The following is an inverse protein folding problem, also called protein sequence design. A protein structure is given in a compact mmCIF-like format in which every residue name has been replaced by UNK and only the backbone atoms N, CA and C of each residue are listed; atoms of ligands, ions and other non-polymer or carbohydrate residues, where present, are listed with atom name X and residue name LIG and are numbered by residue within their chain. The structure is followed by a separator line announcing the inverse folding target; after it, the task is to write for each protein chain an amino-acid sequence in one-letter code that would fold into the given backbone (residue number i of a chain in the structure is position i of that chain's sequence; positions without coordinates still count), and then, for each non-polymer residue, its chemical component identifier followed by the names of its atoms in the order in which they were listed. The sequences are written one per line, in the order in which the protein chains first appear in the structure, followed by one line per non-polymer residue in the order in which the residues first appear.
data_IF_167761466644
#
_entry.id   IF_167761466644
#
_cell.length_a   1.000
_cell.length_b   1.000
_cell.length_c   1.000
_cell.angle_alpha   90.00
_cell.angle_beta   90.00
_cell.angle_gamma   90.00
#
_symmetry.space_group_name_H-M   'P 1'
#
loop_
_entity.id
_entity.type
_entity.pdbx_description
1 polymer ?
#
# COMPACT_ATOMS: atom_id res chain seq x y z
N UNK A 1 -13.95 -14.35 -6.09
CA UNK A 1 -15.13 -13.36 -6.52
C UNK A 1 -14.91 -11.90 -7.40
N UNK A 2 -15.79 -11.54 -8.01
CA UNK A 2 -15.68 -10.36 -8.14
C UNK A 2 -16.17 -9.58 -7.11
N UNK A 3 -15.36 -7.96 -6.95
CA UNK A 3 -16.66 -7.51 -6.07
C UNK A 3 -17.92 -7.25 -5.93
N UNK A 4 -18.47 -7.31 -5.60
CA UNK A 4 -20.15 -7.56 -5.38
C UNK A 4 -20.89 -5.98 -5.97
N UNK A 5 -21.73 -5.78 -6.94
CA UNK A 5 -21.70 -4.23 -6.90
C UNK A 5 -21.61 -3.43 -7.76
N UNK A 6 -19.94 -3.88 -7.87
CA UNK A 6 -19.07 -2.43 -8.55
C UNK A 6 -19.34 -2.09 -10.51
N UNK A 7 -19.82 -3.55 -10.85
CA UNK A 7 -20.36 -2.96 -12.19
C UNK A 7 -21.99 -2.49 -12.22
N UNK A 8 -22.17 -2.15 -11.00
CA UNK A 8 -23.76 -1.59 -11.13
C UNK A 8 -23.05 -0.03 -11.16
N UNK A 9 -21.80 0.25 -10.24
CA UNK A 9 -21.44 2.07 -9.77
C UNK A 9 -21.18 2.12 -11.59
N UNK A 10 -20.52 1.26 -12.33
CA UNK A 10 -19.84 1.92 -14.03
C UNK A 10 -19.68 0.82 -14.56
N UNK A 11 -20.57 0.41 -15.39
CA UNK A 11 -20.82 -0.33 -16.56
C UNK A 11 -20.03 -0.36 -17.40
N UNK A 12 -19.41 -1.70 -17.89
CA UNK A 12 -18.19 -1.98 -18.49
C UNK A 12 -17.32 -1.16 -18.97
N UNK A 13 -16.20 -1.65 -17.53
CA UNK A 13 -14.78 -0.63 -17.68
C UNK A 13 -13.90 -0.99 -16.76
N UNK A 14 -12.67 -0.37 -16.80
CA UNK A 14 -11.45 -0.98 -15.66
C UNK A 14 -11.89 -0.49 -14.50
N UNK A 15 -12.16 -2.12 -13.65
CA UNK A 15 -11.98 -1.85 -12.22
C UNK A 15 -11.09 -2.56 -11.22
N UNK A 16 -10.43 -1.55 -10.14
CA UNK A 16 -9.29 -2.00 -9.95
C UNK A 16 -9.16 -1.83 -8.04
N UNK A 17 -8.78 -2.99 -7.19
CA UNK A 17 -8.86 -2.85 -6.24
C UNK A 17 -7.66 -2.38 -5.88
N UNK A 18 -6.94 -1.47 -4.42
CA UNK A 18 -5.56 -0.66 -4.62
C UNK A 18 -5.21 -1.47 -3.11
N UNK A 19 -6.07 -1.76 -2.35
CA UNK A 19 -6.16 -2.00 -1.03
C UNK A 19 -7.56 -3.12 -0.31
N UNK A 20 -6.99 -3.75 0.88
CA UNK A 20 -7.84 -4.60 1.77
C UNK A 20 -6.97 -4.52 3.20
N UNK A 21 -7.91 -4.48 4.10
CA UNK A 21 -7.57 -4.82 5.47
C UNK A 21 -8.47 -5.34 5.91
N UNK A 22 -8.24 -6.37 6.81
CA UNK A 22 -8.81 -7.67 7.61
C UNK A 22 -8.64 -7.73 8.93
N UNK A 23 -9.43 -7.62 9.77
CA UNK A 23 -9.50 -7.32 11.16
C UNK A 23 -9.97 -9.12 12.25
N UNK A 24 -10.81 -9.78 11.33
CA UNK A 24 -10.87 -11.35 11.42
C UNK A 24 -11.47 -11.72 10.57
N UNK A 25 -11.72 -13.42 10.61
CA UNK A 25 -12.09 -14.26 9.67
C UNK A 25 -13.59 -13.35 9.00
N UNK A 26 -13.64 -13.27 7.58
CA UNK A 26 -14.72 -12.76 6.70
C UNK A 26 -15.24 -11.40 7.19
N UNK A 27 -13.77 -10.81 7.88
CA UNK A 27 -14.64 -9.22 7.78
C UNK A 27 -13.15 -8.46 7.62
N UNK A 28 -13.40 -8.28 6.58
CA UNK A 28 -12.56 -7.33 5.59
C UNK A 28 -12.98 -5.78 5.06
N UNK A 29 -12.87 -5.01 4.72
CA UNK A 29 -12.57 -3.76 3.63
C UNK A 29 -11.51 -4.01 2.82
N UNK A 30 -12.47 -3.66 1.46
CA UNK A 30 -11.55 -3.66 0.29
C UNK A 30 -12.04 -1.59 -0.09
N UNK A 31 -11.03 -1.47 -1.24
CA UNK A 31 -11.25 -0.30 -1.95
C UNK A 31 -10.29 -0.48 -2.96
N UNK A 32 -10.73 0.86 -4.03
CA UNK A 32 -9.97 1.22 -5.18
C UNK A 32 -11.06 2.01 -6.03
N UNK A 33 -10.24 1.91 -7.21
CA UNK A 33 -10.87 2.89 -8.15
C UNK A 33 -12.04 2.22 -9.14
N UNK A 34 -13.18 3.04 -10.28
CA UNK A 34 -13.92 2.50 -10.99
C UNK A 34 -13.50 3.23 -12.14
N UNK A 35 -13.19 3.00 -13.40
CA UNK A 35 -13.36 4.20 -14.55
C UNK A 35 -14.41 3.86 -15.24
N UNK A 36 -15.42 5.09 -14.56
CA UNK A 36 -16.72 5.23 -15.58
C UNK A 36 -16.45 6.15 -17.10
N UNK A 37 -16.90 5.12 -17.94
CA UNK A 37 -16.65 5.45 -19.37
C UNK A 37 -18.54 6.22 -19.41
N UNK A 38 -18.30 6.92 -18.42
CA UNK A 38 -20.02 8.26 -18.42
C UNK A 38 -19.74 9.12 -19.76
N UNK A 39 -20.53 8.76 -21.04
CA UNK A 39 -20.29 9.45 -22.26
C UNK A 39 -20.71 10.93 -22.35
N UNK A 40 -21.11 12.02 -20.63
CA UNK A 40 -21.25 13.24 -20.39
C UNK A 40 -20.62 14.11 -19.73
N UNK A 41 -18.80 12.82 -19.55
CA UNK A 41 -17.73 13.61 -19.59
C UNK A 41 -16.91 13.17 -20.49
N UNK A 42 -16.32 14.04 -21.17
CA UNK A 42 -15.46 14.11 -22.26
C UNK A 42 -14.18 13.41 -22.29
N UNK A 43 -13.69 12.83 -20.42
CA UNK A 43 -12.91 12.13 -20.17
C UNK A 43 -13.32 11.03 -18.82
N UNK A 44 -13.21 9.27 -18.99
CA UNK A 44 -13.66 8.93 -18.19
C UNK A 44 -13.31 8.98 -16.74
N UNK A 45 -14.55 9.35 -15.76
CA UNK A 45 -14.33 9.61 -14.71
C UNK A 45 -14.17 8.93 -13.43
N UNK A 46 -12.84 8.12 -13.27
CA UNK A 46 -12.55 7.16 -12.09
C UNK A 46 -13.30 7.35 -10.48
N UNK A 47 -14.16 6.88 -10.06
CA UNK A 47 -15.13 7.06 -9.29
C UNK A 47 -14.18 6.10 -7.87
N UNK A 48 -13.73 6.54 -6.70
CA UNK A 48 -13.20 5.97 -5.53
C UNK A 48 -14.54 5.49 -4.91
N UNK A 49 -14.61 4.26 -4.57
CA UNK A 49 -15.13 2.96 -4.15
C UNK A 49 -14.77 2.25 -2.89
N UNK A 50 -15.49 1.60 -1.88
CA UNK A 50 -15.33 0.77 -0.97
C UNK A 50 -16.31 -0.27 -1.13
N UNK A 51 -15.76 -1.30 -0.43
CA UNK A 51 -16.54 -2.47 0.03
C UNK A 51 -15.98 -3.27 1.55
N UNK A 52 -17.22 -3.66 1.53
CA UNK A 52 -17.22 -4.08 3.08
C UNK A 52 -17.85 -5.82 3.81
N UNK A 53 -16.49 -6.70 4.11
CA UNK A 53 -17.10 -8.00 4.11
C UNK A 53 -17.30 -7.82 5.94
N UNK A 54 -18.48 -8.48 6.04
CA UNK A 54 -19.12 -9.24 7.47
C UNK A 54 -19.28 -10.21 7.13
N UNK A 55 -18.53 -11.23 8.30
CA UNK A 55 -19.23 -12.42 8.69
C UNK A 55 -18.84 -13.27 7.55
N UNK A 56 -17.78 -12.97 6.47
CA UNK A 56 -18.45 -13.48 5.56
C UNK A 56 -18.95 -13.32 3.58
N UNK A 57 -19.74 -12.44 4.09
CA UNK A 57 -20.41 -12.09 2.95
C UNK A 57 -20.17 -10.36 3.02
N UNK A 58 -19.56 -10.28 1.41
CA UNK A 58 -19.58 -9.20 1.22
C UNK A 58 -20.46 -8.17 0.60
N UNK A 59 -20.66 -6.89 1.10
CA UNK A 59 -21.55 -6.08 0.25
C UNK A 59 -21.43 -5.58 -0.68
N UNK A 60 -22.42 -5.33 -1.23
CA UNK A 60 -21.82 -4.16 -2.59
C UNK A 60 -21.24 -2.95 -2.33
N UNK A 61 -20.05 -3.28 -3.14
CA UNK A 61 -19.71 -1.71 -3.34
C UNK A 61 -20.13 -0.77 -3.70
N UNK A 62 -19.74 0.40 -2.63
CA UNK A 62 -20.30 1.92 -3.09
C UNK A 62 -19.21 2.50 -3.58
N UNK A 63 -19.73 4.05 -4.56
CA UNK A 63 -19.10 4.86 -4.40
C UNK A 63 -18.89 5.69 -2.89
N UNK A 64 -17.29 5.74 -2.95
CA UNK A 64 -16.63 6.44 -1.79
C UNK A 64 -17.92 8.00 -1.11
N UNK A 65 -18.87 7.91 -0.05
CA UNK A 65 -19.88 8.92 -0.28
C UNK A 65 -18.89 10.52 0.41
N UNK A 66 -19.48 11.17 -0.71
CA UNK A 66 -19.02 12.56 -0.52
C UNK A 66 -17.66 12.95 -1.54
N UNK A 67 -17.29 12.20 -2.22
CA UNK A 67 -16.07 12.31 -3.13
C UNK A 67 -16.63 12.92 -4.27
N UNK A 68 -17.61 13.00 -4.73
CA UNK A 68 -18.65 13.20 -6.03
C UNK A 68 -18.34 14.75 -5.94
N UNK A 69 -18.67 15.56 -4.45
CA UNK A 69 -18.08 16.91 -4.71
C UNK A 69 -16.49 17.61 -4.04
N UNK A 70 -16.01 16.37 -4.44
CA UNK A 70 -14.52 16.85 -4.26
C UNK A 70 -13.86 16.75 -6.00
N UNK A 71 -14.69 15.54 -6.46
CA UNK A 71 -14.03 15.05 -7.95
C UNK A 71 -15.08 15.98 -9.11
N UNK A 72 -14.31 17.07 -9.54
CA UNK A 72 -14.89 17.51 -10.47
C UNK A 72 -14.14 18.01 -11.98
N UNK A 73 -13.61 16.88 -12.26
CA UNK A 73 -12.28 16.49 -13.15
C UNK A 73 -12.04 15.46 -13.80
N UNK A 74 -11.12 14.55 -13.20
CA UNK A 74 -10.73 13.56 -13.66
C UNK A 74 -10.56 12.00 -12.72
N UNK A 75 -11.61 12.00 -12.05
CA UNK A 75 -11.26 11.05 -10.92
C UNK A 75 -11.01 11.04 -9.72
N UNK A 76 -11.69 9.90 -8.56
CA UNK A 76 -11.03 9.65 -7.60
C UNK A 76 -10.60 8.02 -7.43
N UNK A 77 -9.64 8.01 -6.15
CA UNK A 77 -9.25 6.54 -6.29
C UNK A 77 -8.87 6.21 -4.32
N UNK A 78 -9.37 5.25 -3.99
CA UNK A 78 -9.18 5.03 -2.45
C UNK A 78 -7.70 3.92 -2.30
N UNK A 79 -6.94 4.58 -2.46
CA UNK A 79 -4.98 4.56 -2.41
C UNK A 79 -4.63 2.99 -0.97
N UNK A 80 -5.63 3.50 -0.24
CA UNK A 80 -5.67 3.01 1.15
C UNK A 80 -6.71 2.47 1.64
N UNK A 81 -6.65 1.76 2.83
CA UNK A 81 -7.65 1.18 3.55
C UNK A 81 -6.67 0.42 5.00
N UNK A 82 -7.30 1.41 6.06
CA UNK A 82 -6.83 0.26 7.17
C UNK A 82 -8.36 -0.14 8.69
N UNK A 83 -7.87 -0.99 8.85
CA UNK A 83 -9.29 -0.98 9.83
C UNK A 83 -8.62 -1.88 11.55
N UNK A 84 -9.21 -0.78 12.45
CA UNK A 84 -9.25 -1.24 13.54
C UNK A 84 -9.69 -2.62 14.08
N UNK A 85 -11.04 -2.75 13.87
CA UNK A 85 -11.56 -3.74 14.48
C UNK A 85 -12.60 -3.99 13.48
N UNK A 86 -13.43 -5.22 13.13
CA UNK A 86 -14.56 -5.06 12.24
C UNK A 86 -15.30 -3.83 12.54
N UNK A 87 -15.44 -3.20 10.98
CA UNK A 87 -16.99 -2.56 10.82
C UNK A 87 -16.03 -1.19 11.16
N UNK A 88 -14.82 -0.86 11.56
CA UNK A 88 -14.25 0.51 12.35
C UNK A 88 -13.39 0.34 11.79
N UNK A 89 -13.30 1.52 10.39
CA UNK A 89 -12.14 1.67 9.12
C UNK A 89 -11.97 2.96 8.68
N UNK A 90 -10.65 3.02 8.27
CA UNK A 90 -10.17 4.18 7.40
C UNK A 90 -10.27 4.12 5.91
N UNK A 91 -10.41 4.36 5.20
CA UNK A 91 -10.28 4.57 3.28
C UNK A 91 -10.00 6.03 3.20
N UNK A 92 -8.98 5.89 2.58
CA UNK A 92 -8.23 7.43 2.08
C UNK A 92 -7.69 7.42 0.58
N UNK A 93 -7.78 8.52 0.25
CA UNK A 93 -6.85 8.78 -1.27
C UNK A 93 -7.31 9.86 -1.81
N UNK A 94 -7.65 10.24 -3.14
CA UNK A 94 -7.52 11.52 -3.56
C UNK A 94 -8.79 11.18 -4.75
N UNK A 95 -9.40 12.79 -4.83
CA UNK A 95 -10.05 13.54 -5.84
C UNK A 95 -9.80 14.55 -6.86
N UNK A 96 -9.55 14.35 -7.91
CA UNK A 96 -9.18 15.35 -9.25
C UNK A 96 -10.05 16.65 -8.68
N UNK A 97 -9.55 17.61 -9.15
CA UNK A 97 -10.77 18.94 -9.16
C UNK A 97 -9.70 20.23 -10.09
N UNK A 98 -10.61 20.49 -10.87
CA UNK A 98 -10.57 21.75 -11.58
C UNK A 98 -10.99 22.91 -10.88
N UNK A 99 -9.45 23.80 -10.64
CA UNK A 99 -9.90 25.20 -10.14
C UNK A 99 -9.28 26.28 -10.79
N UNK A 100 -9.18 26.18 -12.17
CA UNK A 100 -9.51 27.15 -13.25
C UNK A 100 -9.13 26.26 -14.73
N UNK A 101 -9.52 27.04 -15.70
CA UNK A 101 -9.66 26.48 -17.15
C UNK A 101 -8.30 25.88 -17.85
N UNK A 102 -7.13 25.95 -16.94
CA UNK A 102 -6.06 25.85 -17.77
C UNK A 102 -4.89 24.74 -16.24
N UNK A 103 -5.58 24.66 -15.09
CA UNK A 103 -4.75 23.93 -13.94
C UNK A 103 -5.86 23.41 -12.84
N UNK A 104 -5.54 21.86 -12.78
CA UNK A 104 -6.59 20.78 -12.34
C UNK A 104 -5.55 20.73 -10.71
N UNK A 105 -5.96 20.33 -10.16
CA UNK A 105 -5.34 19.80 -8.50
C UNK A 105 -5.80 18.06 -8.43
N UNK A 106 -5.67 17.73 -6.87
CA UNK A 106 -5.91 16.58 -6.56
C UNK A 106 -6.33 16.96 -5.03
N UNK A 107 -7.48 16.45 -4.34
CA UNK A 107 -7.66 16.86 -3.31
C UNK A 107 -7.71 15.43 -2.11
N UNK A 108 -6.84 15.26 -1.16
CA UNK A 108 -6.73 13.95 -0.54
C UNK A 108 -7.85 14.04 0.23
N UNK A 109 -8.60 12.88 0.62
CA UNK A 109 -9.90 12.58 1.29
C UNK A 109 -9.59 11.22 2.41
N UNK A 110 -9.99 11.70 3.23
CA UNK A 110 -10.09 10.22 4.34
C UNK A 110 -11.52 10.24 4.99
N UNK A 111 -12.31 9.01 5.42
CA UNK A 111 -13.39 8.50 5.19
C UNK A 111 -13.55 7.43 6.84
N UNK A 112 -14.19 7.44 7.71
CA UNK A 112 -14.43 6.63 8.87
C UNK A 112 -15.71 5.86 8.08
N UNK A 113 -15.32 3.77 8.39
CA UNK A 113 -16.68 3.91 8.84
C UNK A 113 -16.50 3.26 10.07
N UNK A 114 -17.85 3.79 10.61
CA UNK A 114 -17.89 3.29 12.31
C UNK A 114 -19.13 2.33 12.41
N UNK A 115 -19.31 1.16 12.84
CA UNK A 115 -19.80 0.05 13.38
C UNK A 115 -20.45 -0.26 11.79
N UNK A 116 -20.15 -0.13 11.04
CA UNK A 116 -20.46 -0.73 9.40
C UNK A 116 -20.90 0.21 8.98
N UNK A 117 -20.70 1.38 9.23
CA UNK A 117 -21.35 2.27 8.48
C UNK A 117 -20.27 4.11 7.69
N UNK A 118 -20.53 4.10 6.40
CA UNK A 118 -19.29 4.85 5.94
C UNK A 118 -20.09 6.55 6.35
N UNK A 119 -19.11 7.12 6.98
CA UNK A 119 -19.38 8.30 7.02
C UNK A 119 -19.32 9.67 5.69
N UNK A 120 -18.77 10.74 5.68
CA UNK A 120 -19.00 11.36 4.53
C UNK A 120 -16.87 11.89 4.57
N UNK A 121 -16.17 11.56 2.83
CA UNK A 121 -15.15 11.90 3.03
C UNK A 121 -14.62 13.80 3.24
N UNK A 122 -14.13 13.55 3.84
CA UNK A 122 -13.18 14.88 4.21
C UNK A 122 -11.72 14.79 3.63
N UNK A 123 -11.83 16.19 3.25
CA UNK A 123 -11.01 16.55 2.18
C UNK A 123 -9.75 16.81 3.54
N UNK A 124 -8.73 16.35 3.00
CA UNK A 124 -7.31 16.44 3.73
C UNK A 124 -7.10 18.18 3.87
N UNK A 125 -6.91 18.96 5.13
CA UNK A 125 -6.69 20.15 4.98
C UNK A 125 -5.67 20.66 4.48
N UNK A 126 -5.20 21.34 3.74
CA UNK A 126 -3.96 21.61 3.37
C UNK A 126 -3.19 22.57 4.41
N UNK A 127 -2.16 22.35 4.86
CA UNK A 127 -0.96 22.72 5.85
C UNK A 127 -0.74 24.29 5.50
N UNK A 128 -0.91 24.60 4.56
CA UNK A 128 -0.68 26.05 3.87
C UNK A 128 -1.79 26.24 2.91
N UNK A 129 -2.14 27.60 2.81
CA UNK A 129 -2.96 28.03 1.80
C UNK A 129 -2.83 28.50 0.45
N UNK A 130 -1.23 28.06 -0.04
CA UNK A 130 -1.05 27.67 -1.19
C UNK A 130 -0.70 26.53 -1.93
N UNK A 131 -1.36 25.90 -1.25
CA UNK A 131 -1.04 24.02 -1.00
C UNK A 131 -2.18 23.85 -2.56
N UNK A 132 -2.24 23.39 -3.67
CA UNK A 132 -2.96 23.12 -4.62
C UNK A 132 -3.78 22.02 -5.24
N UNK A 133 -2.74 21.23 -4.44
CA UNK A 133 -2.81 19.55 -4.45
C UNK A 133 -2.08 18.49 -3.46
N UNK A 134 -3.11 17.65 -2.88
CA UNK A 134 -2.70 16.99 -1.88
C UNK A 134 -3.52 15.48 -2.20
N UNK A 135 -2.48 13.92 -2.07
CA UNK A 135 -2.64 13.19 -2.16
C UNK A 135 -2.52 12.10 -0.30
N UNK A 136 -3.22 11.72 -0.22
CA UNK A 136 -3.17 10.46 0.68
C UNK A 136 -2.38 9.38 -0.04
N UNK A 137 -1.48 8.70 0.23
CA UNK A 137 -0.11 7.51 -0.10
C UNK A 137 -1.05 6.52 0.58
N UNK A 138 -0.74 6.44 1.77
CA UNK A 138 -1.08 5.77 3.68
C UNK A 138 -1.84 5.92 4.47
N UNK A 139 -2.55 4.96 4.80
CA UNK A 139 -3.27 5.31 6.00
C UNK A 139 -3.26 3.38 6.96
N UNK A 140 -2.89 3.87 8.50
CA UNK A 140 -2.80 2.96 9.44
C UNK A 140 -3.13 2.89 10.64
N UNK A 141 -4.50 2.23 10.36
CA UNK A 141 -5.33 2.29 12.29
C UNK A 141 -4.52 1.25 12.96
N UNK A 142 -4.38 1.73 14.46
CA UNK A 142 -4.06 1.07 15.91
C UNK A 142 -5.21 0.02 15.66
N UNK A 143 -4.53 -1.19 15.90
CA UNK A 143 -5.48 -1.87 16.41
C UNK A 143 -6.58 -2.23 17.35
N UNK A 144 -7.85 -2.04 17.77
CA UNK A 144 -8.11 -2.03 18.76
C UNK A 144 -8.83 -3.25 19.15
N UNK A 145 -7.79 -3.27 20.27
CA UNK A 145 -7.67 -5.18 20.69
C UNK A 145 -8.72 -5.16 22.13
N UNK A 146 -8.97 -4.03 23.04
CA UNK A 146 -10.16 -4.21 23.54
C UNK A 146 -10.95 -3.23 23.28
N UNK A 147 -12.45 -3.80 24.50
CA UNK A 147 -13.58 -3.42 24.01
C UNK A 147 -13.67 -1.55 24.51
N UNK A 148 -12.86 -1.30 25.19
CA UNK A 148 -12.88 0.10 25.75
C UNK A 148 -12.06 0.76 24.44
N UNK A 149 -11.01 0.04 23.81
CA UNK A 149 -10.47 0.85 22.82
C UNK A 149 -11.79 0.75 21.74
N UNK A 150 -12.36 0.04 21.46
CA UNK A 150 -13.33 0.12 20.24
C UNK A 150 -13.94 1.40 20.36
N UNK A 151 -14.56 1.32 22.11
CA UNK A 151 -15.29 2.62 21.68
C UNK A 151 -14.82 3.95 22.42
N UNK A 152 -13.37 3.84 22.46
CA UNK A 152 -12.82 5.35 22.37
C UNK A 152 -12.82 5.73 20.70
N UNK A 153 -13.07 4.99 19.40
CA UNK A 153 -13.42 5.37 18.55
C UNK A 153 -11.55 5.24 18.13
N UNK A 154 -11.75 5.50 16.56
CA UNK A 154 -10.55 5.39 15.72
C UNK A 154 -9.19 6.07 16.13
N UNK A 155 -8.56 5.16 15.79
CA UNK A 155 -6.76 5.98 16.22
C UNK A 155 -5.75 5.76 15.19
N UNK A 156 -5.70 6.57 14.34
CA UNK A 156 -5.03 6.12 13.01
C UNK A 156 -4.21 7.00 12.64
N UNK A 157 -3.37 7.18 11.55
CA UNK A 157 -2.42 7.90 10.70
C UNK A 157 -2.40 8.17 9.42
N UNK A 158 -2.90 9.23 8.47
CA UNK A 158 -3.04 8.98 7.14
C UNK A 158 -1.58 9.87 6.74
N UNK A 159 -0.69 9.54 6.40
CA UNK A 159 0.27 10.12 5.33
C UNK A 159 0.32 10.77 3.46
N UNK A 160 0.90 11.68 3.05
CA UNK A 160 0.88 11.28 1.93
C UNK A 160 1.93 12.68 1.30
N UNK A 161 1.36 13.19 0.01
CA UNK A 161 2.22 14.03 -0.24
C UNK A 161 1.65 15.40 -0.80
N UNK A 162 1.85 16.54 -0.56
CA UNK A 162 1.41 17.83 -0.79
C UNK A 162 2.05 18.79 -1.75
N UNK A 163 1.52 18.90 -2.89
CA UNK A 163 2.02 19.82 -4.04
C UNK A 163 2.07 21.50 -3.48
N UNK A 164 3.46 22.08 -3.27
CA UNK A 164 3.65 23.23 -2.97
C UNK A 164 3.22 24.21 -4.17
N UNK A 165 3.68 25.83 -3.95
CA UNK A 165 4.19 26.86 -4.92
C UNK A 165 5.21 26.19 -5.63
N UNK A 166 5.54 26.62 -7.29
CA UNK A 166 6.74 26.77 -7.71
C UNK A 166 6.77 25.13 -8.31
N UNK A 167 6.13 24.27 -7.71
CA UNK A 167 6.16 22.86 -7.99
C UNK A 167 6.84 21.67 -7.47
N UNK A 168 7.45 22.05 -6.35
CA UNK A 168 8.08 21.37 -4.86
C UNK A 168 6.34 20.33 -4.59
N UNK A 169 7.72 19.38 -3.78
CA UNK A 169 6.02 18.73 -2.88
C UNK A 169 6.51 18.60 -1.72
N UNK A 170 5.74 18.44 -0.58
CA UNK A 170 6.30 17.74 0.71
C UNK A 170 5.25 16.91 1.39
N UNK A 171 6.01 16.28 2.02
CA UNK A 171 5.06 15.07 2.64
C UNK A 171 4.63 15.72 3.88
N UNK A 172 3.45 15.15 4.43
CA UNK A 172 2.84 15.28 5.77
C UNK A 172 1.96 14.11 6.52
N UNK A 173 1.79 14.70 7.32
CA UNK A 173 1.26 13.40 8.11
C UNK A 173 -0.19 13.60 8.84
N UNK A 174 -0.93 13.24 9.13
CA UNK A 174 -2.38 13.56 9.67
C UNK A 174 -2.71 12.58 10.55
N UNK A 175 -2.94 12.95 11.58
CA UNK A 175 -3.72 11.80 12.85
C UNK A 175 -5.10 12.21 12.73
N UNK A 176 -5.76 11.15 13.40
CA UNK A 176 -6.93 10.95 13.89
C UNK A 176 -7.09 10.40 15.46
N UNK A 177 -7.54 10.73 16.18
CA UNK A 177 -7.44 10.73 17.47
C UNK A 177 -8.97 10.58 18.54
N UNK A 178 -8.99 9.39 18.52
CA UNK A 178 -10.80 9.20 19.19
C UNK A 178 -11.84 9.54 17.83
N UNK A 179 -11.43 9.32 17.01
CA UNK A 179 -12.02 9.05 15.70
C UNK A 179 -12.42 10.65 15.38
N UNK A 180 -11.22 11.73 15.68
CA UNK A 180 -11.51 13.40 15.14
C UNK A 180 -10.38 13.20 14.36
N UNK A 181 -10.21 13.58 13.02
CA UNK A 181 -9.15 14.02 12.34
C UNK A 181 -8.72 15.25 12.58
N UNK A 182 -7.68 15.38 13.10
CA UNK A 182 -6.53 16.50 13.12
C UNK A 182 -6.70 17.36 11.31
N UNK A 183 -5.64 18.32 11.68
CA UNK A 183 -5.19 19.24 10.53
C UNK A 183 -3.79 18.40 10.14
N UNK A 184 -3.50 18.32 8.69
CA UNK A 184 -2.27 18.28 8.41
C UNK A 184 -1.38 18.86 8.33
N UNK A 185 -0.20 18.19 8.68
CA UNK A 185 1.74 19.17 9.14
C UNK A 185 2.76 18.41 8.64
N UNK A 186 3.53 19.04 7.77
CA UNK A 186 4.66 18.41 7.61
C UNK A 186 5.15 17.12 8.26
N UNK A 187 6.18 16.34 8.51
CA UNK A 187 6.74 15.78 9.06
C UNK A 187 7.80 16.27 9.85
N UNK A 188 7.66 15.96 11.28
CA UNK A 188 8.87 16.94 11.95
C UNK A 188 10.15 16.49 11.55
N UNK A 189 11.27 17.46 11.25
CA UNK A 189 12.51 16.95 11.12
C UNK A 189 12.60 17.44 9.09
N UNK A 190 11.79 17.36 9.04
CA UNK A 190 11.78 17.15 7.02
C UNK A 190 11.73 18.37 6.66
N UNK A 191 12.13 19.44 6.44
CA UNK A 191 12.83 20.52 6.30
C UNK A 191 12.88 21.13 4.75
N UNK A 192 12.82 19.62 3.85
CA UNK A 192 13.46 19.63 2.40
C UNK A 192 12.07 19.80 1.71
N UNK A 193 12.20 20.78 0.50
CA UNK A 193 11.11 20.37 -0.42
C UNK A 193 11.49 18.66 -1.35
N UNK A 194 10.28 18.49 -2.29
CA UNK A 194 10.72 17.52 -2.91
C UNK A 194 10.53 16.29 -2.24
N UNK A 195 9.50 16.07 -1.12
CA UNK A 195 9.29 14.87 -0.46
C UNK A 195 8.32 14.71 -0.30
N UNK A 196 8.22 13.02 0.35
CA UNK A 196 6.97 12.46 0.14
C UNK A 196 7.24 11.34 0.89
N UNK A 197 6.05 10.82 1.91
CA UNK A 197 5.69 9.82 2.71
C UNK A 197 5.38 8.90 1.62
N UNK A 198 5.81 8.03 1.63
CA UNK A 198 5.27 6.56 1.17
C UNK A 198 4.68 5.56 1.95
N UNK A 199 4.94 5.40 2.56
CA UNK A 199 4.34 4.15 3.84
C UNK A 199 3.75 4.45 5.32
N UNK A 200 3.26 4.17 6.45
CA UNK A 200 3.11 4.31 7.26
C UNK A 200 2.39 2.63 8.25
N UNK A 201 3.10 2.11 9.07
CA UNK A 201 2.73 1.61 10.18
C UNK A 201 2.48 1.95 11.76
N UNK A 202 1.24 1.83 11.95
CA UNK A 202 0.88 2.18 13.13
C UNK A 202 0.72 0.46 14.36
N UNK A 203 1.86 0.13 15.89
CA UNK A 203 1.39 -0.63 16.27
C UNK A 203 0.20 -0.51 17.60
N UNK A 204 0.24 0.72 18.10
CA UNK A 204 -0.33 1.33 18.75
C UNK A 204 -1.10 2.62 19.06
N UNK A 205 -1.78 3.30 19.38
CA UNK A 205 -2.40 4.97 19.37
C UNK A 205 -0.72 5.38 19.67
N UNK A 206 -0.54 6.43 18.96
CA UNK A 206 0.38 7.30 18.89
C UNK A 206 1.99 6.67 19.07
N UNK A 207 2.05 5.24 18.66
CA UNK A 207 2.95 4.55 18.17
C UNK A 207 3.45 4.01 16.33
N UNK A 208 3.90 5.06 15.77
CA UNK A 208 3.84 5.16 14.10
C UNK A 208 5.15 4.80 13.66
N UNK A 209 5.13 4.42 12.66
CA UNK A 209 6.87 4.47 12.14
C UNK A 209 6.12 4.95 10.61
N UNK A 210 6.92 6.06 9.73
CA UNK A 210 7.17 6.79 8.48
C UNK A 210 8.27 6.35 7.65
N UNK A 211 8.43 6.19 6.58
CA UNK A 211 8.74 6.50 5.49
C UNK A 211 8.36 7.06 4.29
N UNK A 212 9.96 7.09 3.52
CA UNK A 212 9.58 7.58 1.94
C UNK A 212 10.84 8.03 1.79
N UNK A 213 10.78 9.53 0.67
CA UNK A 213 12.06 10.30 0.02
C UNK A 213 12.01 11.94 0.32
N UNK A 214 13.20 12.78 0.26
CA UNK A 214 13.40 13.88 0.12
C UNK A 214 14.42 14.17 -1.34
N UNK A 215 14.42 15.35 -1.31
CA UNK A 215 15.28 15.75 -1.83
C UNK A 215 16.38 16.67 -1.24
N UNK A 216 17.85 16.02 -1.45
CA UNK A 216 19.12 16.95 -0.93
C UNK A 216 19.03 18.09 -1.27
N UNK A 217 19.99 19.00 -1.05
CA UNK A 217 20.82 20.56 -1.56
C UNK A 217 21.15 20.21 -3.08
N UNK A 218 21.87 18.74 -3.56
CA UNK A 218 21.99 18.21 -4.99
C UNK A 218 21.14 17.75 -5.38
N UNK A 219 19.53 18.00 -5.39
CA UNK A 219 18.30 17.02 -6.05
C UNK A 219 18.24 15.72 -6.17
N UNK A 220 19.69 15.06 -5.28
CA UNK A 220 19.65 13.74 -5.20
C UNK A 220 18.49 13.13 -4.38
N UNK A 221 17.34 12.23 -4.56
CA UNK A 221 16.55 11.44 -3.75
C UNK A 221 16.89 10.44 -2.49
N UNK A 222 16.92 10.97 -1.52
CA UNK A 222 17.26 10.66 -0.57
C UNK A 222 16.26 9.74 0.45
N UNK A 223 16.37 8.62 1.06
CA UNK A 223 15.27 7.66 1.72
C UNK A 223 15.37 8.13 3.22
N UNK A 224 14.29 8.44 3.61
CA UNK A 224 14.37 9.15 5.63
C UNK A 224 13.47 7.61 6.14
N UNK A 225 13.66 7.89 7.16
CA UNK A 225 12.39 7.34 8.25
C UNK A 225 11.81 8.38 9.26
N UNK A 226 10.98 8.43 10.51
CA UNK A 226 10.55 8.97 11.09
C UNK A 226 9.45 8.33 11.88
N UNK A 227 9.72 7.91 13.69
CA UNK A 227 8.83 7.30 14.30
C UNK A 227 8.09 8.32 15.08
N UNK A 228 6.70 7.77 15.78
CA UNK A 228 5.91 8.42 16.35
C UNK A 228 6.00 7.63 17.77
N UNK A 229 6.47 8.06 18.90
CA UNK A 229 6.72 7.19 20.28
C UNK A 229 5.78 7.46 21.59
N UNK A 230 4.45 6.85 21.53
CA UNK A 230 3.59 7.58 23.17
C UNK A 230 3.24 8.57 22.52
N UNK A 231 2.22 9.26 21.44
CA UNK A 231 1.97 9.97 20.80
C UNK A 231 3.17 11.41 20.36
N UNK A 232 4.61 10.94 20.44
CA UNK A 232 5.46 12.19 20.34
C UNK A 232 6.46 11.96 18.85
N UNK A 233 6.30 12.75 18.21
CA UNK A 233 7.33 12.43 16.77
C UNK A 233 8.88 12.40 17.25
N UNK A 234 9.59 11.72 16.31
CA UNK A 234 11.06 12.09 16.84
C UNK A 234 11.21 12.65 15.04
N UNK A 235 12.20 14.07 14.94
CA UNK A 235 12.44 14.09 13.80
C UNK A 235 12.76 13.29 12.91
N UNK A 236 12.30 13.31 11.65
CA UNK A 236 12.85 12.67 10.36
C UNK A 236 14.25 12.48 10.14
N UNK A 237 14.74 11.58 9.93
CA UNK A 237 16.30 11.43 9.55
C UNK A 237 16.32 10.55 8.24
N UNK A 238 17.45 10.63 7.62
CA UNK A 238 18.10 9.75 6.33
C UNK A 238 18.29 8.62 7.09
N UNK A 239 17.90 7.43 6.40
CA UNK A 239 17.94 6.35 6.62
C UNK A 239 19.50 6.05 6.76
N UNK A 240 20.05 5.55 8.14
CA UNK A 240 21.30 5.73 8.58
C UNK A 240 21.94 4.69 7.64
N UNK A 241 22.93 4.92 7.24
CA UNK A 241 23.79 4.02 5.99
C UNK A 241 23.40 4.34 4.61
N UNK A 242 22.53 5.06 4.24
CA UNK A 242 22.01 4.78 2.45
C UNK A 242 22.96 5.98 1.97
N UNK A 243 23.93 6.90 2.84
CA UNK A 243 24.36 8.36 2.51
C UNK A 243 25.82 7.54 1.63
N UNK A 244 26.01 5.80 2.34
CA UNK A 244 27.31 5.57 0.86
C UNK A 244 26.57 4.63 -0.06
N UNK A 245 25.17 3.92 0.52
CA UNK A 245 24.98 3.02 -0.65
C UNK A 245 23.94 3.70 -1.52
N UNK A 246 23.75 4.71 -1.81
CA UNK A 246 22.99 5.99 -2.34
C UNK A 246 23.61 6.84 -3.47
N UNK A 247 25.07 6.51 -4.01
CA UNK A 247 25.60 7.52 -4.24
C UNK A 247 25.42 7.49 -5.49
N UNK A 248 24.30 6.88 -6.27
CA UNK A 248 24.18 7.30 -7.37
C UNK A 248 22.50 8.19 -7.42
N UNK A 249 22.59 8.82 -6.10
CA UNK A 249 21.39 9.66 -5.81
C UNK A 249 20.08 9.70 -6.14
N UNK A 250 19.37 7.95 -5.54
CA UNK A 250 18.01 7.74 -5.94
C UNK A 250 17.83 7.06 -4.88
N UNK A 251 17.45 6.96 -3.77
CA UNK A 251 16.92 6.02 -2.91
C UNK A 251 15.41 6.53 -2.19
N UNK A 252 14.41 5.77 -2.16
CA UNK A 252 13.38 5.78 -1.26
C UNK A 252 12.70 4.67 -0.54
N UNK A 253 12.27 5.26 0.50
CA UNK A 253 11.64 3.84 1.54
C UNK A 253 10.45 3.48 0.69
N UNK A 254 9.84 2.27 0.63
CA UNK A 254 8.37 1.80 -0.34
C UNK A 254 7.41 1.10 1.06
N UNK A 255 8.07 0.36 1.72
CA UNK A 255 7.31 -0.12 2.98
C UNK A 255 7.77 0.26 4.47
N UNK A 256 6.93 0.17 5.13
CA UNK A 256 7.00 0.41 6.78
C UNK A 256 6.06 -0.60 7.45
N UNK A 257 7.01 -1.36 8.40
CA UNK A 257 5.93 -2.74 9.21
C UNK A 257 6.43 -2.08 10.61
N UNK A 258 5.42 -1.57 11.58
CA UNK A 258 5.67 -1.86 12.87
C UNK A 258 4.86 -2.92 13.93
N UNK A 259 5.30 -3.77 14.85
CA UNK A 259 4.43 -4.74 15.36
C UNK A 259 4.88 -4.45 16.88
N UNK A 260 5.70 -3.66 17.33
CA UNK A 260 5.72 -2.42 18.73
C UNK A 260 5.73 -1.52 18.77
N UNK A 261 5.59 -1.04 19.69
CA UNK A 261 5.69 0.58 20.09
C UNK A 261 8.08 1.00 20.12
N UNK A 262 7.83 1.77 18.96
CA UNK A 262 9.09 1.79 18.77
C UNK A 262 10.29 0.67 18.27
N UNK A 263 9.34 -0.20 17.50
CA UNK A 263 10.03 -1.46 16.84
C UNK A 263 9.49 -1.62 15.31
N UNK A 264 10.05 -0.97 14.25
CA UNK A 264 9.93 -1.26 13.19
C UNK A 264 10.63 -1.49 12.51
N UNK A 265 9.88 -2.07 10.65
CA UNK A 265 11.31 -2.43 9.71
C UNK A 265 11.17 -1.46 8.63
N UNK A 266 11.90 -0.40 7.78
CA UNK A 266 11.92 -0.07 6.97
C UNK A 266 12.19 -0.79 5.51
N UNK A 267 12.06 -1.11 4.28
CA UNK A 267 12.22 -1.47 3.16
C UNK A 267 12.40 -0.52 2.18
N UNK A 268 12.96 -0.32 1.00
CA UNK A 268 13.01 0.65 -0.23
C UNK A 268 14.44 0.23 -1.17
N UNK A 269 14.33 0.87 -1.84
CA UNK A 269 15.58 0.86 -3.08
C UNK A 269 17.07 2.26 -2.81
N UNK A 270 17.47 1.75 -3.27
CA UNK A 270 18.96 2.84 -3.67
C UNK A 270 19.27 2.46 -5.02
N UNK A 271 20.15 3.48 -5.19
CA UNK A 271 20.77 3.75 -6.74
C UNK A 271 22.76 3.61 -5.93
N UNK A 272 23.27 2.92 -6.07
CA UNK A 272 24.51 2.62 -6.10
C UNK A 272 25.51 3.77 -7.40
N UNK A 273 26.53 4.44 -7.25
CA UNK A 273 27.16 4.69 -8.16
C UNK A 273 27.56 4.02 -9.42
N UNK A 274 27.32 2.90 -9.79
CA UNK A 274 27.51 2.09 -11.13
C UNK A 274 26.37 0.95 -10.75
N UNK A 275 25.58 0.51 -11.89
CA UNK A 275 25.10 -0.98 -11.97
C UNK A 275 23.13 -0.25 -11.66
N UNK A 276 22.79 -1.23 -11.86
CA UNK A 276 21.30 -1.47 -11.41
C UNK A 276 20.80 -0.87 -9.69
N UNK A 277 19.79 -0.61 -9.83
CA UNK A 277 18.61 0.12 -8.34
C UNK A 277 19.19 -0.80 -7.42
N UNK A 278 19.42 -1.17 -6.05
CA UNK A 278 19.13 -2.13 -5.47
C UNK A 278 18.30 -2.06 -4.02
N UNK A 279 18.05 -3.13 -3.32
CA UNK A 279 17.52 -3.20 -2.30
C UNK A 279 18.52 -3.29 -0.52
N UNK A 280 17.45 -2.19 -0.10
CA UNK A 280 17.71 -2.30 1.43
C UNK A 280 16.95 -2.44 2.15
N UNK A 281 17.34 -2.98 3.39
CA UNK A 281 16.13 -2.84 4.70
C UNK A 281 16.98 -2.18 6.25
N UNK A 282 16.19 -1.64 6.97
CA UNK A 282 16.84 -0.85 8.19
C UNK A 282 15.66 -0.85 9.01
N UNK A 283 16.10 -1.66 10.61
CA UNK A 283 15.42 -1.75 11.82
C UNK A 283 15.50 -0.90 12.66
N UNK A 284 14.47 -0.30 13.23
CA UNK A 284 14.21 0.01 14.44
C UNK A 284 14.14 -0.51 15.78
N UNK A 285 15.16 -0.53 16.39
CA UNK A 285 15.11 -0.96 17.66
C UNK A 285 14.86 -0.17 18.75
N UNK A 286 14.18 -0.10 19.90
CA UNK A 286 14.43 0.58 21.20
C UNK A 286 14.51 2.16 20.79
N UNK A 287 13.29 2.66 19.91
CA UNK A 287 13.51 4.06 19.10
C UNK A 287 14.29 4.31 18.76
N UNK A 288 15.59 3.84 18.18
CA UNK A 288 17.06 3.68 16.75
C UNK A 288 16.56 3.40 16.10
N UNK A 289 16.91 4.35 14.96
CA UNK A 289 17.21 3.48 13.47
C UNK A 289 18.21 2.49 13.16
N UNK A 290 18.80 1.92 13.19
CA UNK A 290 19.87 0.79 12.92
C UNK A 290 20.40 1.24 11.51
N UNK A 291 22.04 1.13 11.21
CA UNK A 291 22.38 1.03 9.76
C UNK A 291 21.30 0.27 8.40
N UNK A 292 21.09 1.16 7.63
CA UNK A 292 20.43 0.12 6.47
C UNK A 292 21.88 -1.36 5.67
N UNK A 293 21.38 -2.00 5.86
CA UNK A 293 21.41 -3.24 5.44
C UNK A 293 21.10 -3.53 3.43
N UNK A 294 22.24 -3.65 2.96
CA UNK A 294 21.93 -4.39 1.43
C UNK A 294 21.23 -5.62 1.62
N UNK A 295 20.19 -5.69 1.38
CA UNK A 295 19.46 -7.24 1.20
C UNK A 295 20.20 -8.42 0.43
N UNK A 296 20.82 -9.17 1.31
CA UNK A 296 21.53 -10.30 0.92
C UNK A 296 21.42 -11.03 -0.60
N UNK A 297 22.46 -11.03 -1.60
CA UNK A 297 22.48 -11.37 -3.25
C UNK A 297 21.21 -11.00 -4.08
N UNK A 298 20.90 -9.57 -3.60
CA UNK A 298 20.13 -8.45 -4.67
C UNK A 298 20.91 -8.00 -5.20
N UNK A 299 22.36 -7.82 -5.16
CA UNK A 299 22.90 -7.26 -6.30
C UNK A 299 23.64 -8.83 -7.67
N UNK A 300 23.29 -9.53 -7.30
CA UNK A 300 23.53 -10.72 -8.03
C UNK A 300 22.17 -11.28 -8.95
N UNK A 301 21.04 -10.55 -9.02
CA UNK A 301 19.50 -10.59 -9.45
C UNK A 301 19.16 -9.83 -10.60
N UNK A 302 19.60 -8.70 -9.83
CA UNK A 302 19.49 -7.22 -10.55
C UNK A 302 20.19 -6.88 -11.21
N UNK A 303 19.80 -7.00 -12.73
CA UNK A 303 20.40 -7.23 -14.30
C UNK A 303 19.56 -5.69 -14.88
N UNK A 304 18.61 -5.30 -14.71
CA UNK A 304 18.00 -4.54 -15.43
C UNK A 304 17.90 -3.12 -14.85
N UNK A 305 16.71 -2.26 -15.28
CA UNK A 305 16.92 -0.43 -14.57
C UNK A 305 16.01 -0.51 -13.13
N UNK A 306 15.70 -1.37 -12.61
CA UNK A 306 15.43 -1.27 -11.10
C UNK A 306 14.68 -2.76 -10.49
N UNK A 307 14.64 -2.53 -9.58
CA UNK A 307 13.93 -3.62 -8.47
C UNK A 307 13.33 -2.86 -7.58
N UNK A 308 11.95 -3.74 -7.48
CA UNK A 308 11.07 -2.37 -6.33
C UNK A 308 10.59 -3.76 -5.54
N UNK A 309 10.45 -3.07 -4.23
CA UNK A 309 10.15 -3.63 -2.85
C UNK A 309 8.63 -3.51 -3.26
N UNK A 310 7.84 -4.46 -3.12
CA UNK A 310 6.10 -4.58 -2.92
C UNK A 310 6.00 -3.93 -1.60
N UNK A 311 6.58 -5.29 -0.35
CA UNK A 311 6.03 -4.89 0.62
C UNK A 311 7.14 -5.54 1.93
N UNK A 312 7.43 -4.66 2.86
CA UNK A 312 7.43 -5.67 4.13
C UNK A 312 6.59 -5.71 5.19
N UNK A 313 6.60 -6.66 5.88
CA UNK A 313 4.96 -7.56 6.82
C UNK A 313 6.40 -7.88 8.33
N UNK A 314 5.89 -8.04 9.14
CA UNK A 314 6.44 -8.57 10.45
C UNK A 314 5.01 -9.29 11.47
N UNK A 315 5.92 -10.57 11.25
CA UNK A 315 4.94 -11.56 12.09
C UNK A 315 5.11 -11.35 13.56
N UNK A 316 6.09 -10.60 14.02
CA UNK A 316 6.79 -10.19 14.70
C UNK A 316 7.54 -8.94 15.06
N UNK A 317 8.13 -8.48 16.16
CA UNK A 317 9.40 -7.98 16.41
C UNK A 317 10.53 -8.26 16.43
N UNK A 318 10.97 -9.88 15.88
CA UNK A 318 12.39 -10.61 15.65
C UNK A 318 12.06 -11.32 14.31
N UNK A 319 10.75 -11.22 13.79
CA UNK A 319 10.83 -12.07 12.14
C UNK A 319 9.81 -11.23 11.43
N UNK A 320 10.87 -10.88 10.04
CA UNK A 320 10.02 -10.22 9.27
C UNK A 320 9.86 -10.97 8.28
N UNK A 321 9.06 -10.34 6.95
CA UNK A 321 9.42 -11.04 5.54
C UNK A 321 9.49 -9.56 4.88
N UNK A 322 10.04 -9.72 3.66
CA UNK A 322 10.07 -8.75 2.31
C UNK A 322 9.73 -9.34 1.21
N UNK A 323 9.07 -8.50 0.25
CA UNK A 323 8.43 -9.07 -1.27
C UNK A 323 8.78 -8.37 -1.97
N UNK A 324 8.85 -8.49 -3.11
CA UNK A 324 8.92 -7.45 -4.04
C UNK A 324 9.31 -8.29 -5.44
N UNK A 325 9.76 -7.56 -6.61
CA UNK A 325 10.28 -7.76 -8.27
C UNK A 325 11.00 -7.54 -8.27
N UNK A 326 12.44 -8.63 -9.04
CA UNK A 326 13.34 -8.22 -9.83
C UNK A 326 13.06 -7.70 -10.73
N UNK A 327 13.87 -6.55 -11.41
CA UNK A 327 13.61 -6.55 -13.49
C UNK A 327 15.05 -7.13 -13.79
N UNK A 328 14.93 -7.71 -14.60
CA UNK A 328 15.35 -8.98 -15.67
C UNK A 328 15.12 -8.77 -16.91
N UNK A 329 15.81 -9.47 -17.89
CA UNK A 329 15.07 -10.06 -19.07
C UNK A 329 13.36 -10.91 -19.00
N UNK A 330 13.36 -11.36 -17.73
CA UNK A 330 11.91 -11.57 -17.04
C UNK A 330 12.18 -11.03 -15.83
N UNK A 331 10.80 -10.34 -15.73
CA UNK A 331 10.49 -10.30 -14.20
C UNK A 331 10.04 -11.26 -13.26
N UNK A 332 11.03 -11.05 -12.08
CA UNK A 332 10.92 -12.38 -10.96
C UNK A 332 10.48 -11.83 -9.96
N UNK A 333 9.81 -12.52 -9.02
CA UNK A 333 9.37 -12.44 -7.38
C UNK A 333 10.68 -12.33 -6.75
N UNK A 334 10.85 -11.84 -5.45
CA UNK A 334 11.26 -12.44 -4.40
C UNK A 334 11.01 -12.01 -3.02
N UNK A 335 11.71 -13.09 -2.43
CA UNK A 335 11.12 -12.99 -0.80
C UNK A 335 12.08 -13.78 -0.42
N UNK A 336 12.52 -12.71 1.05
CA UNK A 336 13.56 -12.83 2.29
C UNK A 336 12.82 -12.66 3.48
N UNK A 337 13.43 -13.42 4.07
CA UNK A 337 12.85 -13.64 5.84
C UNK A 337 13.92 -12.98 6.51
N UNK A 338 13.63 -12.85 7.80
CA UNK A 338 14.25 -12.06 8.87
C UNK A 338 14.40 -12.96 9.98
N UNK A 339 15.15 -13.33 10.73
CA UNK A 339 15.39 -13.62 12.01
C UNK A 339 16.22 -13.41 12.76
N UNK A 340 15.61 -12.30 14.34
CA UNK A 340 16.63 -12.48 15.04
C UNK A 340 17.61 -11.22 14.27
N UNK A 341 17.36 -10.09 13.59
CA UNK A 341 17.85 -9.42 13.36
C UNK A 341 18.96 -9.51 12.51
N UNK A 342 18.62 -10.87 11.53
CA UNK A 342 19.49 -11.45 10.32
C UNK A 342 18.51 -11.42 9.17
N UNK A 343 19.15 -11.07 7.82
CA UNK A 343 18.01 -11.17 6.77
C UNK A 343 18.95 -12.53 6.19
N UNK A 344 17.93 -13.45 5.61
CA UNK A 344 18.56 -14.21 4.82
C UNK A 344 18.83 -14.00 3.32
N UNK A 345 19.56 -14.99 2.27
CA UNK A 345 19.24 -14.55 0.73
C UNK A 345 17.86 -14.25 0.43
N UNK A 346 18.01 -13.78 -0.66
CA UNK A 346 16.42 -14.06 -1.49
C UNK A 346 15.89 -15.30 -1.86
N UNK A 347 14.94 -15.62 -1.66
CA UNK A 347 14.52 -16.45 -2.38
C UNK A 347 13.82 -16.25 -3.94
N UNK A 348 13.93 -16.64 -4.97
CA UNK A 348 13.94 -16.37 -6.05
C UNK A 348 12.82 -16.97 -6.85
N UNK A 349 11.70 -16.22 -7.27
CA UNK A 349 10.71 -17.34 -7.37
C UNK A 349 9.52 -16.79 -9.21
N UNK A 350 9.14 -17.73 -9.87
CA UNK A 350 8.53 -17.12 -11.02
C UNK A 350 7.73 -15.89 -11.30
N UNK A 351 6.92 -15.80 -10.27
CA UNK A 351 5.85 -14.43 -9.95
C UNK A 351 6.38 -13.60 -9.49
N UNK A 352 6.13 -12.53 -10.22
CA UNK A 352 6.41 -11.20 -9.19
C UNK A 352 5.58 -10.94 -8.02
N UNK A 353 5.96 -9.92 -6.51
CA UNK A 353 5.23 -10.51 -6.32
C UNK A 353 4.80 -8.38 -5.61
N UNK A 354 3.85 -8.07 -5.21
CA UNK A 354 3.34 -6.85 -4.73
C UNK A 354 2.78 -6.91 -3.60
N UNK A 355 2.04 -7.64 -2.55
CA UNK A 355 1.77 -8.36 -1.87
C UNK A 355 2.51 -8.87 -0.97
N UNK A 356 2.43 -8.56 0.64
CA UNK A 356 2.49 -9.92 1.59
C UNK A 356 2.44 -9.03 2.71
N UNK A 357 1.81 -10.10 3.40
CA UNK A 357 0.87 -9.94 4.79
C UNK A 357 1.63 -11.09 5.49
N UNK A 358 1.76 -10.51 7.05
CA UNK A 358 2.22 -11.91 7.96
C UNK A 358 1.53 -11.77 9.22
N UNK A 359 0.57 -12.71 9.41
CA UNK A 359 -0.33 -12.27 10.82
C UNK A 359 0.89 -12.21 12.08
N UNK A 360 1.74 -13.93 11.93
CA UNK A 360 2.70 -14.29 12.50
C UNK A 360 3.90 -14.65 11.87
N UNK A 361 4.69 -15.00 12.78
CA UNK A 361 6.18 -15.48 12.60
C UNK A 361 5.86 -17.33 11.57
N UNK A 362 6.61 -17.09 10.28
CA UNK A 362 6.64 -17.96 9.94
C UNK A 362 5.50 -18.41 9.37
N UNK A 363 4.56 -17.48 8.93
CA UNK A 363 2.32 -17.85 8.52
C UNK A 363 2.31 -16.43 8.09
N UNK A 364 3.08 -16.31 6.55
CA UNK A 364 2.79 -15.00 5.58
C UNK A 364 2.04 -15.78 4.59
N UNK A 365 1.29 -14.91 3.72
CA UNK A 365 1.10 -14.92 2.40
C UNK A 365 1.46 -13.51 1.60
N UNK A 366 2.08 -14.03 0.38
CA UNK A 366 2.45 -13.17 -0.88
C UNK A 366 1.31 -13.46 -1.86
N UNK A 367 1.08 -12.33 -2.49
CA UNK A 367 0.51 -12.21 -3.49
C UNK A 367 1.03 -11.62 -4.47
N UNK A 368 0.87 -11.64 -6.05
CA UNK A 368 1.09 -11.14 -6.99
C UNK A 368 0.77 -11.50 -8.36
N UNK A 369 1.60 -11.50 -9.43
CA UNK A 369 1.87 -11.77 -10.86
C UNK A 369 2.11 -13.10 -11.85
N UNK A 370 2.13 -14.06 -12.10
CA UNK A 370 2.70 -15.37 -12.98
C UNK A 370 2.15 -15.03 -13.93
N UNK A 371 3.55 -14.59 -14.71
CA UNK A 371 3.33 -14.40 -16.54
C UNK A 371 3.88 -16.14 -16.67
N UNK A 372 2.63 -16.56 -17.57
CA UNK A 372 3.07 -17.56 -17.77
C UNK A 372 3.39 -17.27 -19.53
N UNK A 373 4.39 -19.01 -19.68
CA UNK A 373 4.77 -18.74 -20.95
C UNK A 373 3.88 -18.78 -22.54
N UNK A 374 4.03 -17.89 -23.58
CA UNK A 374 2.77 -17.96 -24.31
C UNK A 374 2.45 -19.10 -24.89
N UNK A 375 1.31 -19.85 -24.77
CA UNK A 375 1.32 -20.61 -25.98
C UNK A 375 1.26 -20.34 -27.28
N UNK A 376 1.24 -21.03 -28.35
CA UNK A 376 1.66 -20.22 -29.50
C UNK A 376 1.30 -19.46 -30.32
N UNK A 377 0.34 -18.67 -29.59
CA UNK A 377 -0.80 -17.74 -30.27
C UNK A 377 -0.75 -16.48 -29.48
N UNK A 378 1.22 -15.82 -29.82
CA UNK A 378 1.02 -14.03 -29.51
C UNK A 378 0.90 -13.46 -28.51
N UNK A 379 0.10 -14.05 -27.05
CA UNK A 379 -0.39 -12.76 -26.24
C UNK A 379 -0.01 -13.41 -24.98
N UNK A 380 0.73 -12.20 -24.38
CA UNK A 380 1.45 -12.59 -22.86
C UNK A 380 0.24 -12.84 -22.31
N UNK A 381 0.11 -13.60 -21.23
CA UNK A 381 -0.96 -14.01 -20.19
C UNK A 381 -0.34 -14.11 -19.11
N UNK A 382 -1.18 -12.95 -18.19
CA UNK A 382 -0.69 -13.49 -16.47
C UNK A 382 -1.84 -14.04 -16.09
N UNK A 383 -1.59 -14.72 -14.37
CA UNK A 383 -2.30 -15.17 -13.20
C UNK A 383 -1.92 -14.56 -12.16
N UNK A 384 -3.12 -13.99 -11.70
CA UNK A 384 -3.24 -13.61 -9.91
C UNK A 384 -3.19 -14.92 -9.38
N UNK A 385 -1.54 -14.66 -8.46
CA UNK A 385 -1.52 -16.40 -7.82
C UNK A 385 -1.14 -15.33 -6.12
N UNK A 386 -1.03 -15.98 -5.33
CA UNK A 386 -1.02 -16.26 -3.99
C UNK A 386 0.30 -17.32 -3.56
N UNK A 387 0.88 -17.28 -2.85
CA UNK A 387 1.66 -18.44 -2.18
C UNK A 387 2.15 -18.21 -0.34
N UNK A 388 2.12 -19.08 0.50
CA UNK A 388 1.67 -19.51 1.46
C UNK A 388 2.79 -19.58 2.17
N UNK A 389 3.15 -19.30 3.31
CA UNK A 389 4.22 -19.52 4.03
C UNK A 389 3.62 -20.33 5.35
N UNK A 390 3.89 -21.34 5.70
CA UNK A 390 3.66 -22.34 7.02
C UNK A 390 4.72 -23.07 7.61
N UNK A 391 5.30 -22.60 9.32
CA UNK A 391 6.27 -22.74 9.47
C UNK A 391 7.37 -22.37 9.34
N UNK A 392 7.65 -20.97 8.36
CA UNK A 392 8.68 -20.55 7.74
C UNK A 392 9.14 -20.81 6.62
N UNK A 393 8.43 -21.49 5.97
CA UNK A 393 8.35 -22.69 4.42
C UNK A 393 7.73 -21.70 3.29
N UNK A 394 7.87 -21.59 2.61
CA UNK A 394 7.08 -20.77 1.07
C UNK A 394 7.16 -21.80 0.47
N UNK A 395 5.51 -22.15 -0.08
CA UNK A 395 4.75 -23.07 -0.64
C UNK A 395 5.01 -23.07 -2.22
N UNK A 396 3.84 -23.36 -3.09
CA UNK A 396 3.92 -23.20 -4.54
C UNK A 396 2.59 -22.28 -4.34
N UNK A 397 2.99 -21.98 -5.72
CA UNK A 397 1.92 -20.83 -5.79
C UNK A 397 0.77 -21.42 -6.57
N UNK A 398 -0.26 -20.92 -6.03
CA UNK A 398 -1.83 -20.64 -6.22
C UNK A 398 -2.34 -19.85 -7.32
N UNK A 399 -3.51 -20.28 -7.92
CA UNK A 399 -3.70 -19.17 -8.50
C UNK A 399 -5.03 -19.10 -8.09
N UNK A 400 -5.60 -17.77 -8.49
CA UNK A 400 -6.63 -17.17 -7.35
C UNK A 400 -7.35 -16.88 -8.89
N UNK A 401 -6.71 -16.31 -9.99
CA UNK A 401 -7.81 -15.93 -11.30
C UNK A 401 -6.59 -16.49 -12.37
N UNK A 402 -7.38 -16.10 -13.47
CA UNK A 402 -6.59 -16.47 -14.62
C UNK A 402 -7.45 -16.63 -15.32
N UNK A 403 -7.50 -15.12 -16.50
CA UNK A 403 -8.09 -15.00 -17.53
C UNK A 403 -8.28 -16.23 -18.89
N UNK A 404 -9.28 -15.64 -19.66
CA UNK A 404 -9.63 -16.77 -20.98
C UNK A 404 -8.48 -16.69 -21.46
N UNK A 405 -7.53 -17.79 -22.20
CA UNK A 405 -6.97 -17.95 -23.30
C UNK A 405 -6.26 -17.15 -24.30
N UNK A 406 -7.46 -16.60 -24.60
CA UNK A 406 -7.66 -16.10 -26.04
C UNK A 406 -7.43 -13.99 -26.07
N UNK A 407 -7.41 -13.91 -24.87
CA UNK A 407 -7.11 -11.82 -25.02
C UNK A 407 -5.87 -11.95 -23.85
N UNK A 408 -4.92 -11.02 -24.01
CA UNK A 408 -3.98 -10.49 -22.94
C UNK A 408 -4.52 -10.12 -21.79
N UNK A 409 -4.24 -10.77 -20.82
CA UNK A 409 -4.28 -10.62 -19.02
C UNK A 409 -3.63 -10.13 -18.45
N UNK A 410 -3.34 -9.10 -17.23
CA UNK A 410 -2.39 -8.85 -16.85
C UNK A 410 -2.76 -8.65 -15.38
N UNK A 411 -3.54 -10.23 -14.75
CA UNK A 411 -4.34 -10.66 -13.55
C UNK A 411 -2.86 -10.53 -12.71
N UNK A 412 -3.68 -9.58 -11.83
CA UNK A 412 -2.71 -9.65 -10.28
C UNK A 412 -3.48 -9.85 -8.79
N UNK A 413 -2.74 -9.85 -7.90
CA UNK A 413 -3.03 -9.68 -6.38
C UNK A 413 -2.12 -8.54 -6.52
N UNK A 414 -2.78 -7.47 -5.77
CA UNK A 414 -2.36 -5.86 -5.59
C UNK A 414 -2.26 -5.77 -4.16
N UNK A 415 -2.97 -6.78 -3.53
CA UNK A 415 -3.27 -6.83 -1.87
C UNK A 415 -3.42 -7.47 -0.91
N UNK A 416 -2.65 -7.55 0.12
CA UNK A 416 -3.41 -8.67 0.90
C UNK A 416 -3.15 -8.40 2.56
N UNK A 417 -4.40 -8.96 3.39
CA UNK A 417 -4.26 -8.85 4.71
C UNK A 417 -4.87 -9.81 5.03
N UNK A 418 -3.68 -9.96 6.48
CA UNK A 418 -4.55 -11.31 7.00
C UNK A 418 -4.40 -10.95 8.49
N UNK A 419 -5.49 -11.42 9.01
CA UNK A 419 -6.07 -11.07 10.64
C UNK A 419 -5.64 -11.98 11.36
N UNK A 420 -4.93 -13.30 11.48
CA UNK A 420 -4.66 -14.50 11.57
C UNK A 420 -3.94 -15.16 10.43
N UNK A 421 -2.98 -16.87 11.26
CA UNK A 421 -2.73 -17.48 10.20
C UNK A 421 -3.68 -18.43 9.59
N UNK A 422 -3.87 -18.44 8.24
CA UNK A 422 -4.79 -18.73 7.63
C UNK A 422 -6.07 -18.10 7.67
N UNK A 423 -6.26 -16.88 7.54
CA UNK A 423 -7.27 -15.85 7.62
C UNK A 423 -6.62 -14.50 6.82
N UNK A 424 -6.93 -14.50 5.32
CA UNK A 424 -6.25 -13.60 4.68
C UNK A 424 -7.29 -13.51 3.93
N UNK A 425 -7.55 -12.04 3.86
CA UNK A 425 -7.95 -11.81 2.26
C UNK A 425 -6.96 -11.32 1.51
N UNK A 426 -7.88 -11.61 -0.08
CA UNK A 426 -6.60 -11.42 -1.16
C UNK A 426 -7.33 -10.28 -2.08
N UNK A 427 -7.34 -8.90 -2.56
CA UNK A 427 -7.71 -8.53 -3.65
C UNK A 427 -6.66 -8.03 -4.59
N UNK A 428 -7.61 -7.74 -6.30
CA UNK A 428 -6.54 -7.28 -7.03
C UNK A 428 -7.51 -7.19 -8.84
N UNK A 429 -6.97 -7.44 -9.65
CA UNK A 429 -7.37 -6.90 -10.77
C UNK A 429 -7.09 -8.84 -11.72
N UNK A 430 -8.51 -8.69 -12.35
CA UNK A 430 -8.54 -10.35 -13.20
C UNK A 430 -9.36 -9.12 -14.85
N UNK A 431 -9.20 -10.30 -15.71
CA UNK A 431 -9.64 -10.11 -16.60
C UNK A 431 -10.64 -10.72 -16.87
N UNK A 432 -11.39 -10.95 -17.57
CA UNK A 432 -12.84 -11.61 -18.17
C UNK A 432 -14.17 -10.89 -18.69
N UNK A 433 -14.68 -12.00 -19.13
CA UNK A 433 -15.71 -11.93 -19.95
C UNK A 433 -15.78 -11.84 -21.73
N UNK A 434 -16.52 -11.44 -22.47
CA UNK A 434 -16.71 -11.51 -23.70
C UNK A 434 -15.94 -10.10 -24.55
N UNK A 435 -15.56 -9.35 -23.55
CA UNK A 435 -15.44 -7.98 -23.69
C UNK A 435 -13.83 -7.71 -23.12
N UNK A 436 -13.27 -8.25 -22.59
CA UNK A 436 -11.95 -8.63 -21.94
C UNK A 436 -11.76 -7.36 -21.10
N UNK A 437 -12.66 -7.16 -20.09
CA UNK A 437 -12.51 -5.65 -19.38
C UNK A 437 -12.03 -6.09 -17.92
N UNK A 438 -11.36 -5.50 -17.28
CA UNK A 438 -10.59 -6.07 -16.45
C UNK A 438 -11.53 -5.63 -15.22
N UNK A 439 -11.76 -5.99 -13.78
CA UNK A 439 -12.63 -6.20 -13.31
C UNK A 439 -11.63 -6.63 -11.50
N UNK A 440 -12.30 -5.81 -10.32
CA UNK A 440 -11.52 -6.39 -9.47
C UNK A 440 -12.39 -7.29 -8.72
N UNK A 441 -11.58 -8.41 -8.14
CA UNK A 441 -11.96 -9.59 -7.46
C UNK A 441 -11.64 -9.37 -5.93
N UNK A 442 -12.04 -10.24 -4.92
CA UNK A 442 -11.89 -10.45 -4.10
C UNK A 442 -11.28 -12.08 -3.82
N UNK A 443 -10.65 -12.45 -2.56
CA UNK A 443 -10.48 -13.67 -2.37
C UNK A 443 -10.63 -13.91 -0.62
N UNK A 444 -10.94 -14.93 -0.12
CA UNK A 444 -10.41 -15.05 1.23
C UNK A 444 -10.02 -16.62 1.04
N UNK A 445 -8.89 -16.53 2.27
CA UNK A 445 -8.48 -18.07 2.65
C UNK A 445 -9.53 -18.98 3.69
N UNK A 446 -9.91 -19.46 2.84
CA UNK A 446 -10.67 -20.76 3.58
C UNK A 446 -10.26 -21.45 4.79
N UNK A 447 -10.34 -21.37 5.96
CA UNK A 447 -9.83 -22.70 7.28
C UNK A 447 -10.28 -24.45 6.45
N UNK A 448 -9.15 -25.02 6.14
CA UNK A 448 -9.71 -26.01 5.74
C UNK A 448 -9.60 -26.91 7.00
N UNK A 449 -11.39 -27.45 6.33
CA UNK A 449 -12.02 -28.09 8.00
C UNK A 449 -11.23 -29.00 8.28
#
# INVERSE_FOLDING_TARGET
MEVPGLADLSPGVNETLTAISCTGPGDCTAGGADNSNDPTHAFGTNQAWVASEASGTWSSAEAVPGTAALNTSAGADTTAVSCSSPGNCVAAGYAAYQYNQAAGGTAGFVINQVNGTWGTARPVPAFNSAVHSAEVTAVSCAPATTAAARQAGLNCLAVGVSQLPAGSSAGFVLAEVNGTWGTARPVPGLAHPGSAVTSVSCSSPGSCGIGGYYRDNSGHRQAFVASEVSGTWHNAQQVPGTATLNAGGNASVTSVSCRATATCVAAGTYRPKTGPGQLFVVIEGAGQWKQAIQLPGSGTFITGNGSAIGEVSCGSATTCEVGGTLQGKVARGFLASEAGGRWGALYVLAPTITALSCPAPGDCVAGGQRINPPPATFLDQASAVVIDQAAGHWGKSVVLYSGDNLIPSDDSVYAISCSAPRDCGAGGEGTGGDEALPFAFVANETPVK
#
